data_IF_261040322954
#
_entry.id   IF_261040322954
#
_cell.length_a   1.000
_cell.length_b   1.000
_cell.length_c   1.000
_cell.angle_alpha   90.00
_cell.angle_beta   90.00
_cell.angle_gamma   90.00
#
_symmetry.space_group_name_H-M   'P 1'
#
loop_
_entity.id
_entity.type
_entity.pdbx_description
1 polymer ?
#
# COMPACT_ATOMS: atom_id res chain seq x y z
N UNK A 1 20.39 -4.84 12.15
CA UNK A 1 19.15 -5.00 11.88
C UNK A 1 18.08 -4.48 12.24
N UNK A 2 17.93 -3.35 12.58
CA UNK A 2 16.98 -2.49 13.48
C UNK A 2 16.55 -1.32 12.84
N UNK A 3 17.18 -1.08 11.05
CA UNK A 3 16.89 0.10 10.65
C UNK A 3 15.87 -0.41 9.10
N UNK A 4 15.72 -1.65 8.99
CA UNK A 4 14.49 -2.19 8.12
C UNK A 4 13.02 -2.19 8.31
N UNK A 5 12.97 -2.46 10.13
CA UNK A 5 11.82 -2.21 10.12
C UNK A 5 10.61 -0.84 10.01
N UNK A 6 11.62 0.33 10.02
CA UNK A 6 11.49 1.74 9.78
C UNK A 6 11.28 2.10 8.53
N UNK A 7 12.21 1.43 7.84
CA UNK A 7 12.67 1.64 6.21
C UNK A 7 11.09 1.11 5.43
N UNK A 8 10.45 0.17 5.73
CA UNK A 8 9.18 -0.59 5.66
C UNK A 8 7.94 0.58 5.49
N UNK A 9 7.96 0.80 6.96
CA UNK A 9 7.04 1.81 7.64
C UNK A 9 7.04 3.14 6.38
N UNK A 10 8.14 3.50 6.27
CA UNK A 10 8.55 5.40 5.74
C UNK A 10 8.32 4.35 4.18
N UNK A 11 8.57 4.30 3.86
CA UNK A 11 8.17 3.77 2.29
C UNK A 11 6.91 3.33 2.04
N UNK A 12 5.73 3.22 2.95
CA UNK A 12 4.43 2.48 2.66
C UNK A 12 3.87 3.83 3.28
N UNK A 13 4.56 4.43 4.16
CA UNK A 13 3.81 6.23 4.34
C UNK A 13 3.87 6.85 2.93
N UNK A 14 5.33 7.26 2.36
CA UNK A 14 4.97 7.63 1.27
C UNK A 14 4.21 7.30 0.12
N UNK A 15 4.22 6.01 0.15
CA UNK A 15 3.04 5.26 -0.81
C UNK A 15 1.82 6.29 -0.52
N UNK A 16 1.43 6.10 0.70
CA UNK A 16 0.26 6.44 1.05
C UNK A 16 0.19 8.40 0.59
N UNK A 17 0.90 9.18 0.25
CA UNK A 17 0.88 10.12 0.78
C UNK A 17 1.28 10.24 -1.30
N UNK A 18 1.28 9.78 -1.83
CA UNK A 18 1.06 9.99 -3.56
C UNK A 18 -0.18 9.36 -3.74
N UNK A 19 -1.22 8.16 -2.56
CA UNK A 19 -2.18 7.99 -3.10
C UNK A 19 -3.23 8.99 -2.93
N UNK A 20 -3.30 10.15 -1.91
CA UNK A 20 -4.06 11.05 -1.84
C UNK A 20 -4.36 11.84 -3.26
N UNK A 21 -3.55 12.99 -3.45
CA UNK A 21 -3.52 13.67 -4.86
C UNK A 21 -4.16 12.63 -5.99
N UNK A 22 -3.92 11.34 -5.71
CA UNK A 22 -4.63 10.50 -6.80
C UNK A 22 -6.11 10.44 -6.43
N UNK A 23 -6.49 10.16 -5.70
CA UNK A 23 -8.12 10.30 -5.57
C UNK A 23 -8.78 11.63 -5.72
N UNK A 24 -7.95 12.29 -5.59
CA UNK A 24 -8.69 14.37 -5.99
C UNK A 24 -8.84 14.10 -7.63
N UNK A 25 -8.14 13.37 -8.43
CA UNK A 25 -8.31 13.52 -10.39
C UNK A 25 -9.27 11.82 -10.35
N UNK A 26 -10.42 11.61 -9.35
CA UNK A 26 -10.98 10.90 -9.36
C UNK A 26 -12.02 11.51 -10.06
N UNK A 27 -13.11 11.37 -11.14
CA UNK A 27 -14.18 11.97 -11.00
C UNK A 27 -15.14 11.69 -10.17
N UNK A 28 -16.43 13.04 -9.75
CA UNK A 28 -16.73 12.73 -8.49
C UNK A 28 -17.77 11.64 -8.57
N UNK A 29 -18.16 11.10 -9.83
CA UNK A 29 -19.08 9.86 -10.05
C UNK A 29 -18.64 8.38 -8.90
N UNK A 30 -17.23 8.63 -9.26
CA UNK A 30 -16.84 7.39 -8.56
C UNK A 30 -15.95 7.64 -7.35
N UNK A 31 -15.93 9.15 -6.85
CA UNK A 31 -14.89 9.25 -5.39
C UNK A 31 -15.59 8.41 -4.42
N UNK A 32 -16.69 8.68 -4.09
CA UNK A 32 -17.64 7.47 -3.06
C UNK A 32 -17.24 6.33 -2.64
N UNK A 33 -17.21 5.45 -4.10
CA UNK A 33 -16.49 4.05 -3.86
C UNK A 33 -15.12 4.10 -4.45
N UNK A 34 -14.78 4.18 -5.18
CA UNK A 34 -13.34 3.72 -5.66
C UNK A 34 -12.70 4.89 -4.98
N UNK A 35 -12.65 6.13 -4.93
CA UNK A 35 -11.64 6.71 -4.14
C UNK A 35 -11.46 6.15 -2.41
N UNK A 36 -12.77 6.20 -1.64
CA UNK A 36 -12.88 6.01 -1.11
C UNK A 36 -12.03 4.29 -0.39
N UNK A 37 -12.61 3.73 -1.42
CA UNK A 37 -11.88 2.07 -1.02
C UNK A 37 -10.30 2.40 -1.17
N UNK A 38 -9.69 3.38 -2.16
CA UNK A 38 -8.29 3.00 -1.84
C UNK A 38 -7.93 4.08 -0.86
N UNK A 39 -8.40 5.28 -0.19
CA UNK A 39 -7.95 6.30 1.12
C UNK A 39 -8.54 5.06 2.34
N UNK A 40 -9.11 4.57 2.38
CA UNK A 40 -9.55 3.24 3.74
C UNK A 40 -8.43 2.22 3.31
N UNK A 41 -7.98 1.38 2.36
CA UNK A 41 -7.02 0.42 2.16
C UNK A 41 -5.42 1.10 2.53
N UNK A 42 -5.30 2.34 2.15
CA UNK A 42 -3.89 2.86 1.97
C UNK A 42 -3.70 3.10 3.77
N UNK A 43 -4.48 3.65 4.55
CA UNK A 43 -4.73 4.44 5.59
C UNK A 43 -4.56 2.85 6.65
N UNK A 44 -5.07 2.26 6.44
CA UNK A 44 -5.00 0.77 6.67
C UNK A 44 -3.87 -0.28 7.04
N UNK A 45 -3.27 0.08 5.47
CA UNK A 45 -1.98 -0.34 5.44
C UNK A 45 -0.75 0.46 6.10
N UNK A 46 -0.80 1.39 6.36
CA UNK A 46 0.42 2.37 7.17
C UNK A 46 0.01 1.84 8.50
N UNK A 47 -1.03 2.34 9.00
CA UNK A 47 -1.28 1.63 10.42
C UNK A 47 -1.11 0.18 10.70
N UNK A 48 -1.46 -0.58 9.90
CA UNK A 48 -1.20 -2.19 10.39
C UNK A 48 0.65 -2.49 10.30
N UNK A 49 1.38 -1.92 8.99
CA UNK A 49 2.73 -1.78 8.90
C UNK A 49 3.33 -0.99 10.55
N UNK A 50 3.03 -0.38 11.06
CA UNK A 50 3.24 0.30 12.14
C UNK A 50 2.77 -0.85 13.56
N UNK A 51 2.10 -1.62 12.88
CA UNK A 51 1.80 -2.13 14.20
C UNK A 51 2.36 -3.64 13.89
N UNK A 52 2.08 -3.83 12.73
CA UNK A 52 3.25 -5.16 12.62
C UNK A 52 4.39 -4.92 13.41
N UNK A 53 5.23 -3.21 13.04
CA UNK A 53 6.88 -2.92 13.58
C UNK A 53 6.83 -3.37 14.84
N UNK A 54 5.61 -2.75 15.69
CA UNK A 54 5.70 -3.38 17.27
C UNK A 54 5.60 -4.28 18.05
N UNK A 55 5.59 -5.38 17.14
CA UNK A 55 5.00 -6.72 17.77
C UNK A 55 6.27 -8.05 17.24
N UNK A 56 5.71 -9.36 17.65
CA UNK A 56 6.60 -10.36 17.40
C UNK A 56 6.08 -11.82 17.61
N UNK A 57 6.88 -12.42 16.89
CA UNK A 57 6.52 -13.77 16.34
C UNK A 57 5.18 -13.86 15.90
N UNK A 58 4.25 -14.79 16.40
CA UNK A 58 3.01 -15.02 15.37
C UNK A 58 2.06 -14.02 15.14
N UNK A 59 1.40 -13.23 16.20
CA UNK A 59 0.72 -11.49 15.93
C UNK A 59 1.86 -11.04 15.05
N UNK A 60 2.71 -10.91 14.95
CA UNK A 60 3.26 -10.08 13.53
C UNK A 60 3.50 -10.90 12.20
N UNK A 61 4.00 -12.05 12.54
CA UNK A 61 3.35 -12.78 11.08
C UNK A 61 1.83 -13.12 10.53
N UNK A 62 1.15 -12.89 10.97
CA UNK A 62 -0.34 -12.75 11.35
C UNK A 62 -0.89 -10.96 10.28
N UNK A 63 -0.30 -10.10 11.26
CA UNK A 63 0.11 -9.08 10.34
C UNK A 63 0.48 -8.82 9.51
N UNK A 64 1.67 -9.41 9.24
CA UNK A 64 2.77 -9.37 7.66
C UNK A 64 2.06 -9.96 6.79
N UNK A 65 0.93 -11.16 7.01
CA UNK A 65 0.29 -11.42 5.73
C UNK A 65 -1.36 -10.28 5.27
N UNK A 66 -1.90 -9.92 6.14
CA UNK A 66 -2.68 -8.91 5.90
C UNK A 66 -1.97 -7.72 5.25
N UNK A 67 -0.86 -7.19 5.34
CA UNK A 67 -0.17 -6.28 4.63
C UNK A 67 -0.24 -6.62 3.32
N UNK A 68 0.49 -8.53 2.94
CA UNK A 68 0.69 -8.38 1.57
C UNK A 68 -1.00 -8.80 1.09
N UNK A 69 -1.70 -9.12 1.73
CA UNK A 69 -3.18 -8.72 1.66
C UNK A 69 -3.98 -7.54 0.45
N UNK A 70 -3.75 -6.55 1.44
CA UNK A 70 -3.77 -5.33 1.52
C UNK A 70 -3.00 -5.02 0.23
N UNK A 71 -1.62 -5.05 0.02
CA UNK A 71 -0.63 -4.52 -1.03
C UNK A 71 -1.12 -5.13 -2.36
N UNK A 72 -2.19 -6.35 -2.53
CA UNK A 72 -2.59 -7.00 -3.72
C UNK A 72 -3.92 -6.43 -3.90
N UNK A 73 -4.67 -6.08 -2.91
CA UNK A 73 -5.77 -5.52 -3.32
C UNK A 73 -5.49 -3.92 -3.71
N UNK A 74 -4.89 -3.51 -3.28
CA UNK A 74 -4.66 -1.75 -3.86
C UNK A 74 -3.78 -1.82 -5.11
N UNK A 75 -3.17 -2.85 -5.18
CA UNK A 75 -2.68 -3.29 -6.76
C UNK A 75 -3.74 -3.28 -7.63
N UNK A 76 -4.96 -3.95 -7.89
CA UNK A 76 -5.95 -3.76 -7.98
C UNK A 76 -6.88 -3.12 -8.26
N UNK A 77 -6.70 -2.11 -7.37
CA UNK A 77 -8.11 -0.38 -7.14
C UNK A 77 -6.69 0.32 -7.79
N UNK A 78 -5.39 0.18 -8.11
CA UNK A 78 -4.88 1.13 -8.73
C UNK A 78 -4.67 0.72 -10.65
N UNK A 79 -4.52 -0.58 -10.64
CA UNK A 79 -4.92 -1.00 -11.80
C UNK A 79 -6.28 -0.57 -12.55
N UNK A 80 -7.31 -0.73 -11.76
CA UNK A 80 -8.66 0.07 -12.07
C UNK A 80 -8.93 1.34 -12.42
N UNK A 81 -8.08 2.13 -11.57
CA UNK A 81 -7.69 3.46 -12.01
C UNK A 81 -7.05 3.90 -13.09
N UNK A 82 -6.38 3.10 -14.00
CA UNK A 82 -5.45 3.29 -15.15
C UNK A 82 -6.49 2.98 -16.05
N UNK A 83 -6.97 1.70 -16.16
CA UNK A 83 -7.98 0.79 -16.69
C UNK A 83 -9.44 2.31 -17.42
N UNK A 84 -10.04 2.88 -16.23
CA UNK A 84 -10.74 3.59 -16.23
C UNK A 84 -10.64 5.01 -17.02
N UNK A 85 -9.26 4.93 -17.37
CA UNK A 85 -8.89 6.28 -17.54
C UNK A 85 -8.62 7.56 -16.63
N UNK A 86 -8.45 7.07 -15.69
CA UNK A 86 -8.86 8.38 -14.63
C UNK A 86 -6.77 8.55 -14.18
N UNK A 87 -6.06 7.93 -14.59
CA UNK A 87 -4.41 7.68 -14.48
C UNK A 87 -3.77 7.43 -16.25
N UNK A 88 -2.65 8.23 -16.33
CA UNK A 88 -1.69 7.56 -17.43
C UNK A 88 -1.11 6.77 -17.00
N UNK A 89 -0.57 6.19 -17.85
CA UNK A 89 0.21 4.53 -18.10
C UNK A 89 1.62 4.64 -16.92
N UNK A 90 2.27 6.16 -16.96
CA UNK A 90 3.41 6.40 -16.53
C UNK A 90 2.93 6.45 -15.11
N UNK A 91 1.49 7.30 -14.33
CA UNK A 91 1.50 7.30 -12.93
C UNK A 91 0.98 5.80 -12.86
N UNK A 92 0.43 4.76 -13.51
CA UNK A 92 0.34 3.62 -13.16
C UNK A 92 1.78 2.90 -12.90
N UNK A 93 2.38 3.01 -13.92
CA UNK A 93 3.90 2.38 -13.93
C UNK A 93 4.67 2.97 -12.20
N UNK A 94 4.66 4.08 -12.40
CA UNK A 94 5.31 4.62 -11.31
C UNK A 94 4.79 4.06 -9.80
N UNK A 95 3.13 4.16 -9.47
CA UNK A 95 2.83 3.62 -7.91
C UNK A 95 2.86 2.21 -8.30
N UNK A 96 2.93 1.39 -9.23
CA UNK A 96 2.93 -0.08 -9.45
C UNK A 96 4.44 -0.93 -8.79
N UNK A 97 5.40 0.17 -9.52
CA UNK A 97 7.08 -0.17 -9.22
C UNK A 97 7.35 0.35 -7.66
N UNK A 98 6.71 1.45 -7.14
CA UNK A 98 7.02 1.51 -5.51
C UNK A 98 5.72 0.45 -4.96
N UNK A 99 4.69 0.14 -4.91
CA UNK A 99 3.98 -1.42 -4.08
C UNK A 99 4.71 -2.47 -4.55
N UNK A 100 5.56 -2.67 -5.39
CA UNK A 100 6.56 -3.95 -5.76
C UNK A 100 7.83 -3.67 -4.44
N UNK A 101 7.99 -2.53 -4.63
CA UNK A 101 9.26 -2.44 -3.65
C UNK A 101 8.84 -2.61 -2.12
N UNK A 102 7.62 -2.09 -1.81
CA UNK A 102 7.41 -2.12 -0.35
C UNK A 102 7.13 -4.05 -0.40
N UNK A 103 6.51 -4.86 -1.08
CA UNK A 103 6.20 -6.10 -1.10
C UNK A 103 7.13 -6.76 -1.42
N UNK A 104 8.65 -6.55 -1.95
CA UNK A 104 10.10 -7.28 -1.60
C UNK A 104 10.31 -6.90 -0.35
N UNK A 105 10.26 -5.28 0.02
CA UNK A 105 10.66 -5.71 1.63
C UNK A 105 9.79 -6.38 2.55
N UNK A 106 8.52 -6.29 2.07
CA UNK A 106 7.72 -7.24 3.07
C UNK A 106 7.77 -8.07 3.19
N UNK A 107 8.25 -9.02 2.44
CA UNK A 107 8.87 -10.66 1.96
C UNK A 107 10.32 -10.69 2.67
N UNK A 108 11.10 -10.02 2.36
CA UNK A 108 12.37 -10.12 3.04
C UNK A 108 11.97 -10.02 4.99
N UNK A 109 11.27 -8.90 5.26
CA UNK A 109 10.94 -9.27 6.62
C UNK A 109 10.59 -10.16 7.30
N UNK A 110 9.58 -10.70 6.62
CA UNK A 110 8.90 -12.30 6.88
C UNK A 110 9.53 -13.14 6.90
N UNK A 111 11.10 -13.51 6.00
CA UNK A 111 11.87 -14.56 5.96
C UNK A 111 12.65 -14.09 7.62
N UNK A 112 13.19 -13.58 8.68
CA UNK A 112 13.73 -12.83 9.69
C UNK A 112 12.32 -13.31 10.63
N UNK A 113 12.97 -14.63 11.00
CA UNK A 113 11.67 -14.84 12.13
C UNK A 113 12.00 -13.75 13.63
#
# INVERSE_FOLDING_TARGET
>A
MMCEKLLIFQKTYDQALWFYPLVNRIPKSHRMVLGKAIEERVIALVITVSKANSLKGLERQKLQQLISNDLDTLRILLRLTKDLKFKSIKQYAFGAEKMNEIARMLRAWMKVV
#
